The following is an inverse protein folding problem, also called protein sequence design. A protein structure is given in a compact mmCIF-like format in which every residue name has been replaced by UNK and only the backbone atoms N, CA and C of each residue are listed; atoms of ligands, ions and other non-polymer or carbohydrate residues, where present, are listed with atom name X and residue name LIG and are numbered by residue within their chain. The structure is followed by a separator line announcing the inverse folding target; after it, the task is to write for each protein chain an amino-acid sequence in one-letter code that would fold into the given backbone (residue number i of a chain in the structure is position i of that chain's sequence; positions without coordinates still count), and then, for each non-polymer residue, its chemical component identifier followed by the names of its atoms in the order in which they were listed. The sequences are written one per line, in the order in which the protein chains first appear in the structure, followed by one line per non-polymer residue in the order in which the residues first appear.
data_IF_501079054092
#
_entry.id   IF_501079054092
#
_cell.length_a   1.000
_cell.length_b   1.000
_cell.length_c   1.000
_cell.angle_alpha   90.00
_cell.angle_beta   90.00
_cell.angle_gamma   90.00
#
_symmetry.space_group_name_H-M   'P 1'
#
loop_
_entity.id
_entity.type
_entity.pdbx_description
1 polymer ?
#
# COMPACT_ATOMS: atom_id res chain seq x y z
N UNK A 1 72.08 -21.65 21.76
CA UNK A 1 71.36 -20.97 22.71
C UNK A 1 70.71 -20.00 21.84
N UNK A 2 69.38 -20.10 21.71
CA UNK A 2 68.41 -18.92 20.98
C UNK A 2 68.90 -17.92 20.11
N UNK A 3 68.14 -17.68 19.05
CA UNK A 3 66.81 -17.65 18.45
C UNK A 3 66.17 -17.71 17.45
N UNK A 4 65.60 -18.80 16.81
CA UNK A 4 64.55 -18.72 15.76
C UNK A 4 63.83 -18.14 15.65
N UNK A 5 63.95 -17.15 14.78
CA UNK A 5 62.58 -16.24 14.09
C UNK A 5 61.82 -16.77 12.63
N UNK A 6 60.94 -17.36 12.88
CA UNK A 6 59.72 -17.60 11.79
C UNK A 6 58.94 -16.82 11.21
N UNK A 7 59.85 -16.41 10.06
CA UNK A 7 58.40 -14.99 9.08
C UNK A 7 57.93 -15.94 8.81
N UNK A 8 55.94 -15.39 9.58
CA UNK A 8 54.85 -16.35 8.96
C UNK A 8 53.97 -15.65 7.56
N UNK A 9 54.33 -15.51 6.89
CA UNK A 9 53.74 -14.67 5.51
C UNK A 9 52.18 -15.55 5.23
N UNK A 10 51.05 -14.70 5.98
CA UNK A 10 50.31 -14.83 6.31
C UNK A 10 49.80 -13.63 4.54
N UNK A 11 49.48 -14.63 3.78
CA UNK A 11 48.65 -13.94 2.10
C UNK A 11 47.38 -14.46 2.41
N UNK A 12 46.89 -13.23 3.17
CA UNK A 12 45.38 -13.01 3.21
C UNK A 12 44.45 -13.13 1.17
N UNK A 13 44.22 -14.08 1.12
CA UNK A 13 43.75 -14.55 -0.22
C UNK A 13 42.23 -13.85 -0.06
N UNK A 14 41.99 -12.49 0.09
CA UNK A 14 40.51 -11.73 0.34
C UNK A 14 40.01 -12.30 -1.37
N UNK A 15 38.99 -13.31 -0.86
CA UNK A 15 38.41 -14.31 -1.65
C UNK A 15 37.29 -12.92 -1.87
N UNK A 16 37.08 -12.25 -2.86
CA UNK A 16 36.21 -11.30 -3.15
C UNK A 16 34.87 -12.58 -3.95
N UNK A 17 33.98 -12.81 -2.72
CA UNK A 17 32.86 -13.11 -3.32
C UNK A 17 32.18 -12.84 -4.64
N UNK A 18 31.93 -12.94 -5.51
CA UNK A 18 31.06 -11.96 -6.56
C UNK A 18 29.82 -12.01 -5.82
N UNK A 19 29.32 -10.70 -5.51
CA UNK A 19 28.27 -9.63 -5.35
C UNK A 19 27.48 -10.08 -6.30
N UNK A 20 26.78 -11.10 -6.96
CA UNK A 20 26.07 -11.03 -8.66
C UNK A 20 25.03 -9.87 -7.94
N UNK A 21 25.27 -8.36 -8.44
CA UNK A 21 24.76 -7.39 -8.69
C UNK A 21 23.63 -7.82 -10.18
N UNK A 22 22.44 -8.32 -10.23
CA UNK A 22 21.79 -8.76 -11.03
C UNK A 22 21.65 -7.20 -11.50
N UNK A 23 22.13 -7.10 -12.59
CA UNK A 23 21.80 -6.14 -13.71
C UNK A 23 19.98 -5.50 -13.93
N UNK A 24 19.27 -4.87 -13.82
CA UNK A 24 17.91 -4.23 -13.76
C UNK A 24 17.71 -4.84 -15.38
N UNK A 25 16.49 -5.07 -15.49
CA UNK A 25 15.79 -5.14 -16.73
C UNK A 25 16.06 -4.36 -18.10
N UNK A 26 16.47 -4.97 -18.86
CA UNK A 26 16.87 -4.13 -20.17
C UNK A 26 15.61 -3.97 -21.38
N UNK A 27 15.91 -3.77 -22.36
CA UNK A 27 14.92 -2.47 -23.43
C UNK A 27 14.28 -4.19 -23.42
N UNK A 28 12.56 -4.17 -23.71
CA UNK A 28 11.75 -5.10 -24.28
C UNK A 28 12.56 -5.31 -25.93
N UNK A 29 12.48 -6.57 -26.29
CA UNK A 29 12.21 -6.75 -27.65
C UNK A 29 11.76 -6.94 -28.69
N UNK A 30 10.77 -6.30 -29.74
CA UNK A 30 9.87 -6.20 -30.48
C UNK A 30 8.51 -7.69 -30.65
N UNK A 31 9.41 -8.87 -30.44
CA UNK A 31 8.66 -10.07 -30.33
C UNK A 31 8.24 -9.86 -28.94
N UNK A 32 8.95 -9.76 -27.73
CA UNK A 32 8.79 -10.09 -26.80
C UNK A 32 7.26 -9.20 -26.09
N UNK A 33 7.77 -8.00 -26.89
CA UNK A 33 6.72 -6.63 -26.68
C UNK A 33 5.17 -7.19 -27.07
N UNK A 34 5.38 -8.23 -28.24
CA UNK A 34 3.88 -8.59 -28.89
C UNK A 34 3.57 -10.04 -28.21
N UNK A 35 4.46 -10.88 -27.83
CA UNK A 35 3.77 -11.63 -27.00
C UNK A 35 3.84 -11.21 -25.56
N UNK A 36 3.87 -10.08 -24.86
CA UNK A 36 3.50 -9.44 -23.85
C UNK A 36 2.24 -8.67 -23.98
N UNK A 37 1.96 -8.20 -25.47
CA UNK A 37 0.82 -7.87 -25.50
C UNK A 37 -0.55 -8.93 -25.93
N UNK A 38 0.12 -10.36 -26.32
CA UNK A 38 -1.20 -11.47 -26.77
C UNK A 38 -1.77 -11.71 -24.67
N UNK A 39 -0.29 -11.58 -23.89
CA UNK A 39 -0.69 -12.31 -22.44
C UNK A 39 -1.70 -11.12 -22.03
N UNK A 40 -1.74 -9.50 -22.29
CA UNK A 40 -2.59 -9.05 -21.32
C UNK A 40 -3.50 -8.62 -21.69
N UNK A 41 -3.82 -9.11 -23.23
CA UNK A 41 -5.01 -9.42 -23.81
C UNK A 41 -6.12 -10.21 -23.05
N UNK A 42 -5.43 -11.09 -22.71
CA UNK A 42 -6.45 -12.67 -21.79
C UNK A 42 -6.18 -11.99 -20.43
N UNK A 43 -5.18 -11.68 -19.81
CA UNK A 43 -4.97 -11.17 -18.36
C UNK A 43 -6.59 -9.97 -18.30
N UNK A 44 -6.34 -8.62 -19.30
CA UNK A 44 -7.49 -7.98 -18.91
C UNK A 44 -8.87 -8.71 -19.14
N UNK A 45 -9.17 -9.50 -19.94
CA UNK A 45 -10.12 -10.19 -19.99
C UNK A 45 -10.79 -11.20 -18.76
N UNK A 46 -9.89 -11.90 -18.27
CA UNK A 46 -9.90 -12.61 -17.09
C UNK A 46 -9.85 -11.66 -15.93
N UNK A 47 -9.41 -10.79 -15.80
CA UNK A 47 -9.41 -9.76 -14.55
C UNK A 47 -10.58 -9.11 -14.98
N UNK A 48 -11.05 -8.40 -15.67
CA UNK A 48 -12.38 -8.02 -16.03
C UNK A 48 -13.91 -8.86 -15.17
N UNK A 49 -13.64 -10.09 -15.73
CA UNK A 49 -14.41 -11.65 -14.95
C UNK A 49 -14.47 -11.54 -13.97
N UNK A 50 -13.26 -11.26 -13.27
CA UNK A 50 -12.87 -11.71 -11.48
C UNK A 50 -13.94 -10.41 -10.54
N UNK A 51 -14.19 -9.35 -11.26
CA UNK A 51 -14.47 -8.46 -10.89
C UNK A 51 -16.24 -8.22 -10.88
N UNK A 52 -16.28 -8.01 -12.25
CA UNK A 52 -17.64 -8.11 -12.56
C UNK A 52 -18.87 -9.37 -12.78
N UNK A 53 -18.18 -10.47 -13.27
CA UNK A 53 -19.11 -11.52 -13.47
C UNK A 53 -19.64 -12.43 -11.78
N UNK A 54 -21.33 -12.27 -12.43
CA UNK A 54 -22.31 -12.15 -10.98
C UNK A 54 -22.25 -13.76 -10.93
N UNK A 55 -21.44 -14.56 -11.67
CA UNK A 55 -21.72 -15.98 -10.78
C UNK A 55 -19.93 -16.38 -10.15
N UNK A 56 -20.03 -16.65 -9.14
CA UNK A 56 -19.12 -16.75 -7.90
C UNK A 56 -17.69 -17.73 -8.57
N UNK A 57 -18.36 -18.91 -9.40
CA UNK A 57 -17.89 -19.66 -9.94
C UNK A 57 -17.05 -19.41 -11.31
N UNK A 58 -17.40 -18.18 -12.05
CA UNK A 58 -16.86 -17.44 -13.10
C UNK A 58 -15.49 -16.95 -12.43
N UNK A 59 -16.21 -16.26 -11.28
CA UNK A 59 -15.34 -15.21 -10.91
C UNK A 59 -13.87 -15.91 -10.47
N UNK A 60 -14.22 -17.17 -9.65
CA UNK A 60 -13.19 -17.87 -9.39
C UNK A 60 -12.37 -18.79 -10.17
N UNK A 61 -13.05 -19.34 -11.18
CA UNK A 61 -12.06 -19.94 -12.72
C UNK A 61 -11.75 -18.66 -13.09
N UNK A 62 -11.86 -17.83 -13.33
CA UNK A 62 -11.31 -16.46 -13.86
C UNK A 62 -10.36 -16.06 -13.25
N UNK A 63 -10.27 -16.23 -11.78
CA UNK A 63 -8.77 -16.34 -10.65
C UNK A 63 -8.08 -17.39 -10.85
N UNK A 64 -8.40 -18.63 -11.52
CA UNK A 64 -7.05 -19.64 -11.45
C UNK A 64 -7.09 -19.72 -12.68
N UNK A 65 -7.40 -19.43 -13.63
CA UNK A 65 -6.59 -19.12 -15.41
C UNK A 65 -5.51 -17.74 -15.28
N UNK A 66 -6.29 -16.96 -14.63
CA UNK A 66 -5.49 -15.55 -14.39
C UNK A 66 -4.03 -15.61 -13.83
N UNK A 67 -3.96 -16.51 -12.70
CA UNK A 67 -2.62 -16.54 -11.94
C UNK A 67 -1.87 -17.64 -13.04
N UNK A 68 -2.08 -18.48 -13.65
CA UNK A 68 -0.74 -18.98 -14.10
C UNK A 68 -0.97 -18.44 -15.65
N UNK A 69 -1.88 -17.51 -16.07
CA UNK A 69 -1.48 -17.16 -17.22
C UNK A 69 -0.52 -15.75 -17.07
N UNK A 70 -0.58 -14.92 -16.08
CA UNK A 70 0.34 -13.74 -15.66
C UNK A 70 1.59 -13.68 -15.09
N UNK A 71 2.23 -15.46 -14.54
CA UNK A 71 3.06 -16.06 -14.27
C UNK A 71 3.49 -16.23 -15.81
N UNK A 72 2.79 -16.55 -16.43
CA UNK A 72 3.08 -17.12 -18.10
C UNK A 72 3.73 -15.66 -18.82
N UNK A 73 3.08 -14.93 -18.64
CA UNK A 73 3.72 -13.29 -19.16
C UNK A 73 4.72 -12.69 -18.75
N UNK A 74 4.68 -12.80 -17.26
CA UNK A 74 5.96 -12.28 -16.28
C UNK A 74 6.75 -13.16 -16.83
N UNK A 75 7.13 -14.46 -17.05
CA UNK A 75 8.54 -15.09 -17.89
C UNK A 75 9.11 -14.10 -19.18
N UNK A 76 8.85 -13.75 -19.59
CA UNK A 76 8.93 -12.93 -20.97
C UNK A 76 10.18 -12.29 -20.42
N UNK A 77 11.44 -12.32 -21.36
CA UNK A 77 12.67 -11.42 -20.72
C UNK A 77 12.59 -9.99 -20.89
N UNK A 78 12.73 -9.32 -19.56
CA UNK A 78 12.56 -8.23 -19.11
C UNK A 78 11.16 -7.30 -19.35
N UNK A 79 10.47 -8.53 -19.01
CA UNK A 79 9.03 -8.32 -18.62
C UNK A 79 8.18 -6.32 -17.26
N UNK A 80 9.43 -7.16 -16.49
CA UNK A 80 9.24 -5.95 -15.41
C UNK A 80 8.98 -4.51 -16.33
N UNK A 81 9.72 -4.15 -16.96
CA UNK A 81 9.49 -3.18 -18.19
C UNK A 81 8.52 -2.88 -18.68
N UNK A 82 7.34 -3.82 -18.88
CA UNK A 82 6.22 -3.78 -19.40
C UNK A 82 5.14 -3.56 -18.49
N UNK A 83 3.95 -2.17 -19.38
CA UNK A 83 2.94 -1.84 -18.14
C UNK A 83 1.89 -2.39 -19.04
N UNK A 84 1.47 -3.40 -17.67
CA UNK A 84 0.01 -3.79 -18.11
C UNK A 84 -1.46 -2.58 -17.99
N UNK A 85 -1.62 -1.85 -18.81
CA UNK A 85 -2.05 -0.25 -18.75
C UNK A 85 -3.38 -1.18 -18.65
N UNK A 86 -3.79 -1.96 -19.55
CA UNK A 86 -5.26 -2.44 -19.86
C UNK A 86 -5.39 -3.13 -18.38
N UNK A 87 -4.81 -3.85 -17.55
CA UNK A 87 -5.66 -4.85 -16.44
C UNK A 87 -5.72 -4.07 -15.35
N UNK A 88 -7.13 -3.00 -15.33
CA UNK A 88 -7.55 -2.03 -14.69
C UNK A 88 -8.02 -3.15 -13.61
N UNK A 89 -8.52 -3.95 -12.86
CA UNK A 89 -8.80 -4.82 -11.97
C UNK A 89 -7.12 -5.36 -11.05
N UNK A 90 -5.97 -5.32 -11.48
CA UNK A 90 -4.90 -5.68 -11.49
C UNK A 90 -4.15 -4.35 -10.71
N UNK A 91 -4.19 -4.14 -9.27
CA UNK A 91 -3.61 -3.70 -8.98
C UNK A 91 -1.61 -3.57 -9.25
N UNK A 92 -1.07 -2.30 -9.69
CA UNK A 92 0.52 -2.50 -9.93
C UNK A 92 1.07 -1.63 -9.03
N UNK A 93 1.80 -1.72 -7.99
CA UNK A 93 2.05 -0.61 -7.50
C UNK A 93 3.72 -0.81 -7.52
N UNK A 94 4.85 0.58 -8.25
CA UNK A 94 5.84 0.32 -7.89
C UNK A 94 6.65 1.45 -7.23
N UNK A 95 7.99 1.09 -6.34
CA UNK A 95 8.45 2.48 -5.69
C UNK A 95 8.96 3.25 -6.99
N UNK A 96 9.97 3.98 -6.03
CA UNK A 96 10.30 5.35 -6.68
C UNK A 96 11.46 4.93 -7.73
N UNK A 97 12.43 4.11 -7.14
CA UNK A 97 13.40 3.28 -7.23
C UNK A 97 13.35 2.68 -8.46
N UNK A 98 11.73 2.01 -8.40
CA UNK A 98 11.43 0.76 -9.46
C UNK A 98 12.54 -0.10 -9.35
N UNK A 99 13.00 -0.53 -8.66
CA UNK A 99 13.84 -1.86 -7.73
C UNK A 99 12.95 -2.76 -8.20
N UNK A 100 11.65 -3.23 -7.69
CA UNK A 100 10.25 -4.13 -7.90
C UNK A 100 9.60 -3.50 -8.28
N UNK A 101 8.32 -4.37 -8.47
CA UNK A 101 6.88 -4.31 -8.16
C UNK A 101 5.67 -4.97 -7.72
N UNK A 102 4.55 -4.42 -7.30
CA UNK A 102 3.55 -5.01 -6.50
C UNK A 102 2.37 -5.24 -7.00
N UNK A 103 2.14 -6.53 -7.46
CA UNK A 103 0.88 -7.19 -7.92
C UNK A 103 0.02 -7.23 -6.90
N UNK A 104 -1.54 -7.10 -6.75
CA UNK A 104 -2.58 -7.47 -5.95
C UNK A 104 -3.84 -7.11 -6.81
N UNK A 105 -4.69 -7.70 -5.96
CA UNK A 105 -5.94 -7.90 -6.65
C UNK A 105 -7.21 -8.82 -5.81
N UNK A 106 -8.22 -8.49 -5.84
CA UNK A 106 -9.03 -9.26 -4.65
C UNK A 106 -9.99 -9.75 -5.28
N UNK A 107 -10.64 -11.14 -4.76
CA UNK A 107 -11.75 -11.79 -5.11
C UNK A 107 -12.77 -11.99 -4.14
N UNK A 108 -14.32 -11.42 -4.61
CA UNK A 108 -15.53 -11.22 -3.60
C UNK A 108 -15.78 -12.44 -3.61
N UNK A 109 -15.79 -13.32 -2.49
CA UNK A 109 -16.21 -14.97 -2.45
C UNK A 109 -17.69 -14.71 -2.11
N UNK A 110 -17.86 -13.57 -0.72
CA UNK A 110 -19.28 -13.80 -0.31
C UNK A 110 -19.50 -12.64 0.73
N UNK A 111 -20.07 -12.27 0.73
CA UNK A 111 -20.73 -11.11 2.11
C UNK A 111 -19.78 -11.17 3.21
N UNK A 112 -19.24 -11.87 3.57
CA UNK A 112 -17.93 -11.73 4.83
C UNK A 112 -16.62 -12.55 4.24
N UNK A 113 -16.38 -12.75 2.92
CA UNK A 113 -15.46 -13.26 2.66
C UNK A 113 -14.82 -12.97 1.46
N UNK A 114 -13.76 -12.10 1.40
CA UNK A 114 -12.83 -11.56 0.40
C UNK A 114 -11.44 -12.73 0.74
N UNK A 115 -10.79 -12.91 -0.99
CA UNK A 115 -9.64 -13.15 -0.67
C UNK A 115 -8.90 -12.28 -1.76
N UNK A 116 -7.39 -11.82 -1.20
CA UNK A 116 -6.61 -11.27 -1.99
C UNK A 116 -5.45 -12.22 -2.40
N UNK A 117 -5.00 -11.72 -3.32
CA UNK A 117 -3.81 -12.77 -4.29
C UNK A 117 -2.57 -11.33 -4.67
N UNK A 118 -1.25 -11.53 -4.69
CA UNK A 118 -0.71 -10.70 -4.77
C UNK A 118 0.61 -11.25 -4.90
N UNK A 119 1.66 -10.86 -6.16
CA UNK A 119 3.19 -10.99 -6.17
C UNK A 119 3.78 -9.79 -6.26
N UNK A 120 5.46 -9.96 -5.85
CA UNK A 120 6.47 -9.19 -5.85
C UNK A 120 6.92 -9.83 -6.85
N UNK A 121 7.43 -8.96 -8.16
CA UNK A 121 8.32 -8.99 -9.21
C UNK A 121 9.86 -8.59 -8.83
N UNK A 122 10.60 -8.42 -8.67
CA UNK A 122 11.77 -8.15 -8.85
C UNK A 122 12.35 -7.11 -10.30
N UNK A 123 13.13 -6.18 -10.72
CA UNK A 123 13.48 -5.86 -11.75
C UNK A 123 14.79 -6.30 -12.11
N UNK A 124 14.62 -7.53 -12.57
CA UNK A 124 15.43 -8.39 -13.25
C UNK A 124 15.29 -8.66 -14.50
N UNK A 125 16.21 -8.81 -15.52
CA UNK A 125 16.19 -9.40 -17.20
C UNK A 125 14.93 -10.55 -16.71
N UNK A 126 15.62 -11.45 -16.19
CA UNK A 126 14.69 -12.90 -16.32
C UNK A 126 14.04 -13.10 -14.83
N UNK A 127 12.51 -13.40 -14.94
CA UNK A 127 11.91 -13.58 -13.66
C UNK A 127 12.24 -14.04 -12.75
N UNK A 128 12.65 -12.77 -11.31
CA UNK A 128 12.43 -13.12 -9.95
C UNK A 128 11.05 -12.69 -9.26
N UNK A 129 10.67 -13.89 -8.91
CA UNK A 129 8.83 -13.45 -8.37
C UNK A 129 9.05 -13.99 -6.96
N UNK A 130 7.84 -13.46 -6.41
CA UNK A 130 7.49 -13.50 -4.75
C UNK A 130 6.34 -13.96 -5.32
N UNK A 131 5.46 -14.71 -4.75
CA UNK A 131 3.89 -15.52 -4.42
C UNK A 131 3.84 -14.49 -3.38
N UNK A 132 2.50 -13.74 -3.07
CA UNK A 132 2.03 -13.69 -1.70
C UNK A 132 0.73 -14.17 -1.40
N UNK A 133 0.89 -15.30 -0.51
CA UNK A 133 -0.08 -16.17 0.23
C UNK A 133 -1.29 -15.53 1.27
N UNK A 134 -2.59 -14.79 1.10
CA UNK A 134 -3.22 -14.69 1.82
C UNK A 134 -3.30 -15.28 3.32
N UNK A 135 -2.79 -15.17 4.02
CA UNK A 135 -3.45 -15.66 5.87
C UNK A 135 -4.15 -14.48 6.42
N UNK A 136 -4.68 -13.43 6.25
CA UNK A 136 -6.03 -12.45 6.71
C UNK A 136 -6.94 -13.34 7.98
N UNK A 137 -7.42 -14.76 7.70
CA UNK A 137 -8.18 -15.16 8.37
C UNK A 137 -7.77 -15.86 9.43
N UNK A 138 -6.25 -16.34 9.56
CA UNK A 138 -5.61 -16.74 10.07
C UNK A 138 -4.89 -16.00 11.31
N UNK A 139 -4.96 -15.19 10.58
CA UNK A 139 -3.48 -14.15 11.52
C UNK A 139 -4.29 -13.14 12.76
N UNK A 140 -3.56 -13.67 13.63
CA UNK A 140 -4.08 -12.95 15.56
C UNK A 140 -3.32 -11.80 15.83
N UNK A 141 -3.63 -10.52 15.58
CA UNK A 141 -3.15 -9.66 16.23
C UNK A 141 -2.07 -8.95 14.86
N UNK A 142 -2.86 -8.54 13.87
CA UNK A 142 -2.01 -8.75 12.70
C UNK A 142 -0.80 -7.61 12.83
N UNK A 143 -1.34 -6.28 13.31
CA UNK A 143 -0.60 -5.16 13.72
C UNK A 143 0.46 -5.01 14.77
N UNK A 144 0.97 -6.73 15.14
CA UNK A 144 1.85 -6.98 15.89
C UNK A 144 2.91 -8.01 15.38
N UNK A 145 3.03 -8.20 13.98
CA UNK A 145 3.50 -9.36 13.65
C UNK A 145 4.78 -9.09 12.30
N UNK A 146 5.32 -9.57 12.23
CA UNK A 146 6.12 -9.74 11.25
C UNK A 146 5.63 -10.84 10.20
N UNK A 147 5.65 -10.56 9.14
CA UNK A 147 5.37 -11.71 7.87
C UNK A 147 5.92 -12.15 7.00
N UNK A 148 6.07 -13.63 6.66
CA UNK A 148 6.44 -13.88 5.09
C UNK A 148 5.92 -13.37 4.40
N UNK A 149 6.15 -13.74 3.01
CA UNK A 149 5.32 -13.43 1.65
C UNK A 149 4.16 -15.04 1.65
N UNK A 150 4.67 -15.79 2.36
CA UNK A 150 3.70 -16.91 2.86
C UNK A 150 2.97 -16.96 4.09
N UNK A 151 2.82 -15.92 4.99
CA UNK A 151 1.58 -15.61 5.68
C UNK A 151 1.21 -14.01 4.95
N UNK A 152 1.35 -13.55 4.45
CA UNK A 152 0.75 -12.22 3.89
C UNK A 152 -0.23 -11.91 4.47
N UNK A 153 -0.81 -10.39 5.01
CA UNK A 153 -1.97 -10.51 5.70
C UNK A 153 -3.08 -10.46 4.69
N UNK A 154 -2.79 -10.16 2.92
CA UNK A 154 -3.96 -10.14 1.69
C UNK A 154 -4.62 -8.60 2.10
N UNK A 155 -4.10 -7.44 1.14
CA UNK A 155 -4.91 -6.35 0.69
C UNK A 155 -4.94 -5.99 -0.39
N UNK A 156 -5.24 -5.32 -1.18
CA UNK A 156 -5.58 -4.07 -2.66
C UNK A 156 -4.58 -3.11 -2.13
N UNK A 157 -3.53 -3.27 -2.63
CA UNK A 157 -2.48 -1.88 -2.51
C UNK A 157 -3.03 -0.77 -3.45
N UNK A 158 -2.84 0.09 -2.90
CA UNK A 158 -3.05 1.26 -3.66
C UNK A 158 -2.43 2.34 -3.97
N UNK A 159 -1.22 2.36 -3.46
CA UNK A 159 -0.30 3.48 -3.08
C UNK A 159 1.07 2.63 -2.46
N UNK A 160 2.20 3.05 -2.87
CA UNK A 160 3.52 2.80 -1.97
C UNK A 160 4.18 3.88 -2.18
N UNK A 161 5.08 4.14 -0.85
CA UNK A 161 5.81 4.97 -0.69
C UNK A 161 7.29 4.29 0.11
N UNK A 162 8.27 5.06 -0.48
CA UNK A 162 9.44 4.62 0.32
C UNK A 162 10.29 5.46 0.78
N UNK A 163 10.43 4.68 2.06
CA UNK A 163 11.41 5.54 3.38
C UNK A 163 12.79 4.81 4.03
N UNK A 164 13.47 5.57 4.48
CA UNK A 164 14.86 4.92 4.96
C UNK A 164 14.75 5.30 5.97
N UNK A 165 15.45 3.86 6.36
CA UNK A 165 15.61 3.85 8.01
C UNK A 165 17.03 3.86 8.35
N UNK A 166 17.84 3.44 9.15
CA UNK A 166 19.37 3.04 9.49
C UNK A 166 19.66 1.43 8.98
N UNK A 167 18.60 0.82 8.94
CA UNK A 167 18.40 -0.57 8.62
C UNK A 167 18.41 -0.91 6.92
N UNK A 168 18.30 0.10 6.39
CA UNK A 168 18.25 0.18 4.59
C UNK A 168 16.98 0.98 4.40
N UNK A 169 16.33 0.92 3.16
CA UNK A 169 15.21 1.40 2.67
C UNK A 169 13.76 0.32 2.78
N UNK A 170 12.88 0.98 3.25
CA UNK A 170 11.43 0.19 2.92
C UNK A 170 10.64 1.02 2.74
N UNK A 171 9.65 0.20 2.51
CA UNK A 171 8.38 0.70 1.93
C UNK A 171 7.00 0.77 2.32
N UNK A 172 6.01 1.20 2.56
CA UNK A 172 4.81 1.94 2.86
C UNK A 172 3.89 1.09 1.93
N UNK A 173 3.13 0.01 2.16
CA UNK A 173 2.32 -0.19 1.03
C UNK A 173 0.85 -0.33 1.80
N UNK A 174 0.06 1.10 1.00
CA UNK A 174 -1.45 1.49 1.51
C UNK A 174 -2.40 0.52 0.82
N UNK A 175 -3.31 -0.04 1.54
CA UNK A 175 -3.89 -1.35 1.39
C UNK A 175 -5.50 -0.69 1.32
N UNK A 176 -6.05 -1.88 0.52
CA UNK A 176 -7.85 -2.09 1.34
C UNK A 176 -8.34 -3.17 1.50
N UNK A 177 -8.69 -3.02 2.39
CA UNK A 177 -9.48 -4.49 3.03
C UNK A 177 -10.67 -4.58 2.99
N UNK A 178 -11.45 -5.39 2.09
CA UNK A 178 -13.51 -5.87 1.75
C UNK A 178 -13.67 -6.30 3.22
N UNK A 179 -13.39 -6.79 4.20
CA UNK A 179 -13.21 -7.57 5.20
C UNK A 179 -15.13 -7.87 5.25
N UNK A 180 -15.83 -7.31 5.61
CA UNK A 180 -17.16 -8.07 5.75
C UNK A 180 -18.66 -6.70 5.22
N UNK A 181 -19.74 -7.31 5.35
CA UNK A 181 -20.55 -6.44 4.39
C UNK A 181 -20.69 -5.03 5.07
N UNK A 182 -20.71 -5.01 6.75
CA UNK A 182 -20.52 -3.56 7.69
C UNK A 182 -19.43 -3.23 7.78
N UNK A 183 -18.34 -3.94 8.05
CA UNK A 183 -16.98 -2.75 7.80
C UNK A 183 -15.82 -2.98 6.64
N UNK A 184 -15.21 -2.45 6.67
CA UNK A 184 -13.76 -1.95 5.98
C UNK A 184 -12.65 -1.89 6.50
N UNK A 185 -11.65 -2.50 5.78
CA UNK A 185 -10.02 -1.76 6.54
C UNK A 185 -9.37 -0.78 5.31
N UNK A 186 -8.62 -0.21 5.86
CA UNK A 186 -7.54 0.24 5.48
C UNK A 186 -6.29 -0.22 6.17
N UNK A 187 -5.08 -0.27 5.58
CA UNK A 187 -4.09 -0.85 6.18
C UNK A 187 -2.99 0.40 5.82
N UNK A 188 -1.68 0.20 6.32
CA UNK A 188 -0.47 0.16 5.73
C UNK A 188 0.50 -0.56 6.42
N UNK A 189 0.59 -1.22 5.71
CA UNK A 189 2.02 -2.48 5.51
C UNK A 189 3.45 -1.60 4.97
N UNK A 190 4.17 -2.47 6.13
CA UNK A 190 5.73 -1.86 5.75
C UNK A 190 6.54 -3.26 4.82
N UNK A 191 6.91 -2.95 3.83
CA UNK A 191 7.26 -4.16 3.22
C UNK A 191 8.86 -3.43 3.29
N UNK A 192 9.97 -4.98 3.76
CA UNK A 192 11.73 -4.40 3.72
C UNK A 192 11.83 -6.12 2.97
N UNK A 193 13.45 -5.77 2.42
CA UNK A 193 13.77 -7.30 2.06
C UNK A 193 15.14 -7.08 2.84
N UNK A 194 14.94 -8.64 3.47
CA UNK A 194 15.65 -9.63 4.52
C UNK A 194 16.70 -10.75 3.65
N UNK A 195 17.44 -10.65 3.20
CA UNK A 195 18.43 -11.51 2.76
C UNK A 195 17.75 -11.69 1.24
N UNK A 196 17.32 -10.51 0.46
CA UNK A 196 16.56 -10.49 -0.84
C UNK A 196 15.38 -11.37 -1.06
N UNK A 197 14.66 -11.76 0.30
CA UNK A 197 13.78 -12.05 0.43
C UNK A 197 12.75 -10.86 1.01
N UNK A 198 11.28 -10.97 0.80
CA UNK A 198 10.32 -9.62 1.07
C UNK A 198 9.77 -10.03 2.61
N UNK A 199 9.81 -8.95 3.52
CA UNK A 199 9.55 -9.64 4.65
C UNK A 199 8.10 -8.41 5.14
N UNK A 200 7.33 -8.47 5.85
CA UNK A 200 6.32 -7.42 5.84
C UNK A 200 6.55 -7.09 7.13
N UNK A 201 5.77 -6.19 7.70
CA UNK A 201 5.17 -5.69 9.30
C UNK A 201 6.38 -4.97 9.83
N UNK A 202 7.49 -4.34 9.67
CA UNK A 202 8.75 -3.92 10.39
C UNK A 202 7.85 -2.97 11.49
N UNK A 203 8.24 -2.90 13.07
CA UNK A 203 7.97 -2.06 13.98
C UNK A 203 7.94 -0.58 13.90
N UNK A 204 7.23 -0.01 13.24
CA UNK A 204 8.41 1.35 12.93
C UNK A 204 7.19 2.54 13.32
N UNK A 205 5.55 1.70 13.87
CA UNK A 205 4.76 3.01 13.80
C UNK A 205 4.87 3.09 15.25
N UNK A 206 5.12 4.11 16.14
CA UNK A 206 5.21 4.54 17.50
C UNK A 206 4.24 5.57 17.83
N UNK A 207 3.85 5.16 19.22
CA UNK A 207 2.37 6.16 19.47
C UNK A 207 2.63 6.09 20.78
N UNK A 208 2.37 7.46 21.50
CA UNK A 208 1.96 8.00 23.18
C UNK A 208 0.86 8.06 23.82
N UNK A 209 0.60 7.15 23.97
CA UNK A 209 -0.54 7.06 24.81
C UNK A 209 -0.78 8.23 25.86
N UNK A 210 -2.14 8.75 26.44
CA UNK A 210 -2.17 9.36 27.26
C UNK A 210 -2.25 9.48 28.25
N UNK A 211 -1.79 8.43 28.80
CA UNK A 211 -1.28 7.59 30.15
C UNK A 211 -0.05 7.72 29.68
N UNK A 212 0.50 8.04 29.31
CA UNK A 212 2.38 7.51 28.86
C UNK A 212 2.90 6.84 29.12
N UNK A 213 2.14 5.65 28.25
CA UNK A 213 2.49 4.53 27.28
C UNK A 213 3.08 4.98 25.97
N UNK A 214 3.95 3.58 25.61
CA UNK A 214 4.32 3.60 23.68
C UNK A 214 3.80 2.31 23.61
N UNK A 215 3.30 2.60 22.07
CA UNK A 215 2.85 1.31 21.57
C UNK A 215 3.59 1.42 20.43
N UNK A 216 4.37 0.42 20.00
CA UNK A 216 5.26 0.04 18.88
C UNK A 216 4.22 -0.86 18.23
N UNK A 217 3.76 -0.72 16.48
CA UNK A 217 3.21 -0.91 15.92
C UNK A 217 3.88 -1.59 14.47
N UNK A 218 3.99 -2.68 13.47
CA UNK A 218 4.24 -3.28 12.91
C UNK A 218 3.24 -3.17 11.60
N UNK A 219 2.51 -2.74 11.46
CA UNK A 219 1.41 -2.18 10.46
C UNK A 219 -0.10 -1.55 11.37
N UNK A 220 -0.51 -0.19 10.58
CA UNK A 220 -1.72 0.34 10.44
C UNK A 220 -2.76 -0.42 10.14
N UNK A 221 -3.85 -1.14 10.91
CA UNK A 221 -5.29 -0.94 10.44
C UNK A 221 -6.22 -0.36 11.14
N UNK A 222 -6.57 0.33 10.11
CA UNK A 222 -8.33 1.01 10.75
C UNK A 222 -9.27 0.17 10.44
N UNK A 223 -10.11 -0.14 10.94
CA UNK A 223 -11.35 -0.42 10.43
C UNK A 223 -12.55 0.50 10.63
N UNK A 224 -13.73 0.62 9.73
CA UNK A 224 -13.91 1.63 9.80
C UNK A 224 -15.68 0.70 8.99
N UNK A 225 -17.22 2.11 9.50
CA UNK A 225 -18.32 1.35 8.90
C UNK A 225 -18.08 1.47 6.86
N UNK A 226 -18.41 0.31 6.80
CA UNK A 226 -18.70 0.32 4.99
C UNK A 226 -19.47 1.67 4.22
N UNK A 227 -20.29 1.95 5.43
CA UNK A 227 -20.94 3.13 4.80
C UNK A 227 -20.25 4.78 4.83
N UNK A 228 -18.62 5.01 5.12
CA UNK A 228 -18.30 5.81 4.94
C UNK A 228 -17.06 5.50 4.46
N UNK A 229 -16.58 6.75 4.06
CA UNK A 229 -15.42 6.72 3.45
C UNK A 229 -14.23 7.55 3.90
N UNK A 230 -12.78 7.21 4.09
CA UNK A 230 -12.08 7.40 5.13
C UNK A 230 -10.44 7.80 3.97
N UNK A 231 -9.64 8.43 4.90
CA UNK A 231 -8.32 8.28 3.88
C UNK A 231 -7.14 8.03 4.54
N UNK A 232 -6.92 6.94 4.16
CA UNK A 232 -4.84 6.76 4.99
C UNK A 232 -4.37 6.78 3.90
N UNK A 233 -3.65 8.03 3.83
CA UNK A 233 -2.16 7.61 2.24
C UNK A 233 -1.42 8.56 2.67
N UNK A 234 -0.07 8.61 2.56
CA UNK A 234 0.93 9.59 2.19
C UNK A 234 0.67 10.62 1.63
N UNK A 235 1.21 12.01 2.07
CA UNK A 235 0.47 13.20 1.79
C UNK A 235 2.31 14.00 1.45
N UNK A 236 2.20 14.24 0.17
CA UNK A 236 3.79 14.32 0.22
C UNK A 236 3.99 15.97 0.43
N UNK A 237 3.12 16.98 0.31
CA UNK A 237 3.11 18.38 0.89
C UNK A 237 3.55 18.01 2.47
N UNK A 238 2.39 17.23 3.29
CA UNK A 238 2.81 17.42 4.89
C UNK A 238 3.95 16.71 4.88
N UNK A 239 4.19 15.76 4.11
CA UNK A 239 5.58 14.86 4.13
C UNK A 239 5.39 13.57 5.46
N UNK A 240 4.14 12.91 5.26
CA UNK A 240 3.58 12.06 6.22
C UNK A 240 2.79 11.32 5.88
N UNK A 241 1.89 10.22 6.60
CA UNK A 241 1.07 9.49 6.41
C UNK A 241 0.19 10.46 6.86
N UNK A 242 -1.34 10.68 6.38
CA UNK A 242 -2.28 11.10 6.75
C UNK A 242 -3.84 10.62 6.59
N UNK A 243 -4.37 10.29 8.09
CA UNK A 243 -5.52 9.74 7.81
C UNK A 243 -7.21 10.12 8.21
N UNK A 244 -8.47 9.85 8.65
CA UNK A 244 -9.19 10.25 9.04
C UNK A 244 -8.93 10.13 10.36
N UNK A 245 -9.35 10.51 11.67
CA UNK A 245 -9.66 10.36 13.11
C UNK A 245 -11.07 9.60 13.10
N UNK A 246 -11.13 8.03 13.40
CA UNK A 246 -12.35 7.73 13.54
C UNK A 246 -12.58 7.82 15.10
N UNK A 247 -13.88 7.49 15.17
CA UNK A 247 -14.56 7.90 16.34
C UNK A 247 -15.72 6.61 16.76
N UNK A 248 -16.26 5.81 18.18
CA UNK A 248 -16.74 5.13 18.14
C UNK A 248 -18.53 5.45 18.02
N UNK A 249 -19.14 4.62 17.43
CA UNK A 249 -20.44 5.52 17.31
C UNK A 249 -21.24 3.64 17.62
N UNK A 250 -22.11 3.92 18.26
CA UNK A 250 -22.62 2.55 18.88
C UNK A 250 -22.23 1.84 19.64
N UNK A 251 -22.45 0.52 19.68
CA UNK A 251 -21.56 -0.14 20.51
C UNK A 251 -22.58 -0.16 22.37
N UNK A 252 -23.57 0.61 22.62
CA UNK A 252 -23.89 0.56 23.45
C UNK A 252 -25.31 -0.52 24.19
N UNK A 253 -25.57 -1.28 23.36
CA UNK A 253 -26.28 -2.64 23.05
C UNK A 253 -25.52 -4.04 22.84
N UNK A 254 -25.54 -4.44 24.32
CA UNK A 254 -24.93 -6.05 24.40
C UNK A 254 -25.07 -6.64 23.00
N UNK A 255 -24.43 -6.87 22.89
CA UNK A 255 -24.01 -8.09 21.26
C UNK A 255 -23.75 -7.25 19.95
N UNK A 256 -23.84 -6.05 20.07
CA UNK A 256 -23.18 -5.00 19.28
C UNK A 256 -21.62 -4.70 19.09
N UNK A 257 -21.06 -4.98 18.13
CA UNK A 257 -19.67 -4.07 17.90
C UNK A 257 -19.55 -3.00 17.46
N UNK A 258 -18.76 -2.10 18.25
CA UNK A 258 -18.65 -0.55 17.61
C UNK A 258 -18.65 -0.35 15.93
N UNK A 259 -19.12 0.45 15.76
CA UNK A 259 -18.75 0.83 14.38
C UNK A 259 -17.66 2.13 13.84
N UNK A 260 -17.02 2.27 13.51
CA UNK A 260 -16.30 3.47 13.20
C UNK A 260 -16.01 4.43 12.24
N UNK A 261 -16.16 5.67 12.59
CA UNK A 261 -16.80 6.68 11.56
C UNK A 261 -15.81 7.81 11.53
N UNK A 262 -15.64 8.51 10.71
CA UNK A 262 -14.50 9.52 10.38
C UNK A 262 -15.13 10.64 11.26
N UNK A 263 -14.75 11.69 11.88
CA UNK A 263 -15.41 12.53 12.76
C UNK A 263 -15.01 14.03 11.62
N UNK A 264 -14.26 13.94 11.01
CA UNK A 264 -14.12 15.05 9.93
C UNK A 264 -12.77 15.66 10.06
N UNK A 265 -12.23 15.57 10.99
CA UNK A 265 -10.65 15.61 11.82
C UNK A 265 -9.50 14.55 11.01
N UNK A 266 -8.13 14.91 10.87
CA UNK A 266 -6.83 14.38 10.54
C UNK A 266 -6.20 13.95 11.70
N UNK A 267 -5.60 12.10 11.64
CA UNK A 267 -4.18 12.26 12.27
C UNK A 267 -3.21 11.88 11.35
N UNK A 268 -1.93 11.80 11.75
CA UNK A 268 -0.89 11.22 10.98
C UNK A 268 0.36 10.58 11.72
N UNK A 269 1.15 10.59 10.83
CA UNK A 269 2.18 10.01 11.21
C UNK A 269 3.42 10.50 10.17
N UNK A 270 4.62 11.11 11.13
CA UNK A 270 5.95 12.01 10.42
C UNK A 270 7.20 11.23 10.93
N UNK A 271 7.82 11.07 9.96
CA UNK A 271 8.65 10.25 9.87
C UNK A 271 10.18 10.81 10.82
N UNK A 272 10.82 10.33 12.20
CA UNK A 272 11.80 10.47 12.55
C UNK A 272 12.75 9.50 12.65
N UNK A 273 14.09 9.85 12.21
CA UNK A 273 15.11 8.94 12.46
C UNK A 273 15.02 7.39 12.10
N UNK A 274 13.70 7.03 10.88
CA UNK A 274 12.99 5.75 10.82
C UNK A 274 11.62 5.49 11.14
N UNK A 275 11.52 5.95 12.43
CA UNK A 275 10.46 5.57 13.33
C UNK A 275 9.21 6.50 12.62
N UNK A 276 7.94 6.20 12.10
CA UNK A 276 6.80 7.00 11.69
C UNK A 276 5.75 7.36 13.37
N UNK A 277 6.00 8.77 14.05
CA UNK A 277 5.98 9.19 15.24
C UNK A 277 4.70 9.82 14.85
N UNK A 278 3.43 9.03 15.65
CA UNK A 278 2.06 9.45 15.63
C UNK A 278 1.45 10.95 15.75
N UNK A 279 1.01 11.76 15.35
CA UNK A 279 0.38 13.25 15.26
C UNK A 279 -0.93 13.04 15.44
N UNK A 280 -1.66 13.06 16.79
CA UNK A 280 -3.15 13.48 16.85
C UNK A 280 -3.91 14.28 16.56
N UNK A 281 -3.15 15.18 15.73
CA UNK A 281 -4.12 16.12 15.13
C UNK A 281 -3.03 17.27 14.14
N UNK A 282 -2.79 16.60 12.92
CA UNK A 282 -2.27 17.04 11.85
C UNK A 282 -2.72 18.51 11.24
N UNK A 283 -3.45 19.19 11.31
CA UNK A 283 -4.41 20.32 11.37
C UNK A 283 -4.41 20.98 12.65
N UNK A 284 -3.95 22.24 13.11
CA UNK A 284 -4.18 22.75 14.29
C UNK A 284 -4.11 24.30 14.24
N UNK A 285 -4.35 24.34 12.60
CA UNK A 285 -4.66 26.08 12.63
C UNK A 285 -5.93 26.76 13.33
N UNK A 286 -5.81 27.36 14.48
CA UNK A 286 -7.10 28.19 14.84
C UNK A 286 -7.23 29.73 14.22
N UNK A 287 -8.57 29.61 13.20
CA UNK A 287 -8.75 30.75 12.27
C UNK A 287 -8.92 32.17 13.42
N UNK A 288 -8.46 33.01 13.77
CA UNK A 288 -9.38 34.28 15.10
C UNK A 288 -10.15 34.45 14.32
N UNK A 289 -10.41 34.73 13.51
CA UNK A 289 -11.42 35.23 12.67
C UNK A 289 -12.31 34.03 11.74
N UNK A 290 -13.36 34.66 11.76
CA UNK A 290 -13.97 33.27 10.35
C UNK A 290 -13.73 33.77 8.84
N UNK A 291 -13.83 32.84 8.06
CA UNK A 291 -13.58 33.21 6.54
C UNK A 291 -14.77 34.13 5.99
N UNK A 292 -14.54 35.33 6.03
CA UNK A 292 -15.48 36.43 5.75
C UNK A 292 -15.63 36.05 3.96
N UNK A 293 -16.98 35.82 3.16
CA UNK A 293 -16.14 35.64 1.55
C UNK A 293 -16.24 37.49 1.67
N UNK A 294 -15.79 37.90 0.53
CA UNK A 294 -15.10 39.20 0.38
C UNK A 294 -16.36 39.20 -0.82
N UNK A 295 -17.02 40.37 -1.07
CA UNK A 295 -18.44 40.60 -1.59
C UNK A 295 -17.70 41.06 -2.79
N UNK A 296 -18.30 39.73 -3.93
CA UNK A 296 -17.94 40.49 -5.56
C UNK A 296 -18.96 41.41 -5.88
N UNK A 297 -17.99 42.83 -5.98
CA UNK A 297 -18.64 43.95 -6.37
C UNK A 297 -17.94 43.87 -7.79
N UNK A 298 -19.09 43.83 -8.83
CA UNK A 298 -19.17 43.64 -10.16
C UNK A 298 -18.87 45.34 -10.01
N UNK A 299 -18.09 45.66 -10.30
CA UNK A 299 -17.44 47.48 -10.97
C UNK A 299 -18.32 48.04 -12.30
N UNK A 300 -19.60 47.27 -12.66
CA UNK A 300 -20.34 47.22 -13.75
C UNK A 300 -21.78 47.27 -13.43
N UNK A 301 -22.26 47.38 -11.76
CA UNK A 301 -23.72 47.29 -11.21
C UNK A 301 -24.25 48.13 -10.57
N UNK A 302 -23.47 49.35 -9.80
CA UNK A 302 -23.68 50.49 -8.69
C UNK A 302 -24.83 50.86 -9.48
N UNK A 303 -25.73 51.03 -10.01
CA UNK A 303 -26.80 52.12 -10.75
C UNK A 303 -28.26 51.41 -10.38
N UNK A 304 -28.57 50.44 -9.98
CA UNK A 304 -29.68 50.15 -9.24
C UNK A 304 -29.89 49.43 -8.22
N UNK A 305 -30.39 50.22 -7.32
CA UNK A 305 -30.63 49.45 -5.82
C UNK A 305 -31.85 49.17 -6.05
N UNK A 306 -31.98 47.27 -6.40
CA UNK A 306 -32.95 46.47 -6.24
C UNK A 306 -33.46 46.55 -4.56
N UNK A 307 -34.28 46.27 -4.55
CA UNK A 307 -34.60 45.80 -2.90
C UNK A 307 -34.55 44.48 -3.15
N UNK A 308 -34.54 43.85 -1.99
CA UNK A 308 -34.26 42.59 -1.40
C UNK A 308 -35.22 41.16 -2.20
N UNK A 309 -36.24 42.10 -2.35
CA UNK A 309 -36.96 40.96 -3.28
C UNK A 309 -37.00 41.25 -5.15
N UNK A 310 -36.04 42.06 -5.95
CA UNK A 310 -35.29 42.51 -7.13
C UNK A 310 -36.20 43.85 -7.20
N UNK A 311 -36.53 44.69 -6.63
CA UNK A 311 -37.95 44.98 -7.23
C UNK A 311 -37.05 46.80 -7.46
N UNK A 312 -36.83 47.38 -8.49
CA UNK A 312 -35.96 48.33 -8.75
C UNK A 312 -37.02 49.70 -8.25
N UNK A 313 -36.81 50.88 -7.20
CA UNK A 313 -36.98 51.85 -6.54
C UNK A 313 -37.09 52.73 -7.80
#
# INVERSE_FOLDING_TARGET
MMQLRYILFCLACLISMPVFSQEPAGEITPENLEILGEYEDTIALLSFAIINDSFPENRFGATQKLIPTLVAALKTPNSFNYDFGRTQSISIQYPQDSTFRVFSWQLYVDVDDYRYYGAIQMNTGQLKLFPLIDRSFELLEPEQQVLGPDQWYGALYYNLKEFKTQEGPMYLLFGYDGLSFFNRRKIVDVLSFVDGKPQFGSPVFLEFTSEGGMKLRNRLVLEYSAEASIKLNYDELLGGIVFDHLIAYGGGVPGTAPQYLPDGSYEGYKLDNGIWMHVPKIFDQISEEAPRPEPIFDDKGRDKQKDIFGREN
#
